data_IF_899358303001
#
_entry.id   IF_899358303001
#
_cell.length_a   1.000
_cell.length_b   1.000
_cell.length_c   1.000
_cell.angle_alpha   90.00
_cell.angle_beta   90.00
_cell.angle_gamma   90.00
#
_symmetry.space_group_name_H-M   'P 1'
#
loop_
_entity.id
_entity.type
_entity.pdbx_description
1 polymer ?
#
# COMPACT_ATOMS: atom_id res chain seq x y z
N UNK A 1 17.99 -4.41 -13.25
CA UNK A 1 16.29 -3.92 -13.48
C UNK A 1 16.29 -2.77 -12.79
N UNK A 2 16.62 -1.69 -13.61
CA UNK A 2 15.74 -0.31 -13.66
C UNK A 2 14.90 -0.30 -14.48
N UNK A 3 13.69 0.43 -13.27
CA UNK A 3 12.60 1.41 -14.10
C UNK A 3 11.42 0.83 -13.54
N UNK A 4 11.71 -0.61 -12.71
CA UNK A 4 10.12 -1.30 -12.60
C UNK A 4 9.69 0.07 -11.36
N UNK A 5 8.41 0.05 -11.25
CA UNK A 5 7.47 1.04 -10.48
C UNK A 5 7.54 0.47 -9.02
N UNK A 6 8.05 0.81 -7.96
CA UNK A 6 7.52 0.58 -6.65
C UNK A 6 7.20 1.44 -5.78
N UNK A 7 6.09 1.09 -4.47
CA UNK A 7 5.43 2.02 -3.87
C UNK A 7 6.08 2.05 -2.05
N UNK A 8 6.43 2.14 -1.75
CA UNK A 8 6.69 1.95 0.05
C UNK A 8 5.41 2.82 0.66
N UNK A 9 4.65 2.00 1.30
CA UNK A 9 4.32 2.25 2.10
C UNK A 9 4.46 2.19 3.49
N UNK A 10 3.62 3.24 4.35
CA UNK A 10 4.60 3.22 5.96
C UNK A 10 2.92 3.79 6.61
N UNK A 11 3.02 3.24 7.83
CA UNK A 11 1.87 3.87 8.48
C UNK A 11 2.00 3.38 10.09
N UNK A 12 1.37 4.27 10.70
CA UNK A 12 1.30 4.57 11.99
C UNK A 12 0.06 4.45 13.19
N UNK A 13 -0.12 3.72 14.13
CA UNK A 13 -1.85 3.95 14.81
C UNK A 13 -2.39 2.87 14.76
N UNK A 14 -2.33 1.94 14.20
CA UNK A 14 -2.99 0.54 13.72
C UNK A 14 -2.87 -0.07 14.90
N UNK A 15 -3.80 -0.99 15.18
CA UNK A 15 -4.24 -1.35 16.73
C UNK A 15 -4.16 -2.84 16.17
N UNK A 16 -4.58 -3.59 15.15
CA UNK A 16 -4.57 -4.80 15.13
C UNK A 16 -3.12 -5.38 15.39
N UNK A 17 -2.67 -7.07 15.07
CA UNK A 17 -1.73 -7.20 14.82
C UNK A 17 -1.38 -7.51 13.42
N UNK A 18 -1.93 -7.10 12.59
CA UNK A 18 -1.81 -7.22 11.14
C UNK A 18 -2.97 -6.09 10.75
N UNK A 19 -1.94 -6.04 8.96
CA UNK A 19 -2.38 -5.16 8.41
C UNK A 19 -3.30 -5.32 7.39
N UNK A 20 -3.85 -5.12 6.77
CA UNK A 20 -4.48 -5.56 5.15
C UNK A 20 -3.94 -4.48 4.25
N UNK A 21 -3.73 -4.42 3.26
CA UNK A 21 -2.94 -3.61 2.32
C UNK A 21 -3.69 -3.37 1.33
N UNK A 22 -4.79 -2.61 0.73
CA UNK A 22 -5.37 -2.50 -0.71
C UNK A 22 -4.65 -1.82 -1.02
N UNK A 23 -4.96 -2.17 -2.56
CA UNK A 23 -4.39 -1.65 -3.70
C UNK A 23 -5.52 -1.29 -4.44
N UNK A 24 -6.02 -0.16 -5.41
CA UNK A 24 -7.62 0.08 -6.32
C UNK A 24 -8.65 -0.78 -5.74
N UNK A 25 -8.68 -0.97 -3.95
CA UNK A 25 -9.94 -1.40 -3.53
C UNK A 25 -9.63 -2.82 -3.42
N UNK A 26 -8.33 -3.58 -3.86
CA UNK A 26 -8.15 -5.17 -3.90
C UNK A 26 -6.77 -5.26 -2.67
N UNK A 27 -7.48 -6.33 -2.37
CA UNK A 27 -6.85 -6.64 -1.08
C UNK A 27 -5.07 -7.06 -1.81
N UNK A 28 -3.73 -6.46 -1.82
CA UNK A 28 -2.66 -7.47 -1.99
C UNK A 28 -1.82 -8.53 -0.96
N UNK A 29 -1.75 -7.85 0.28
CA UNK A 29 -0.86 -8.33 0.87
C UNK A 29 -1.67 -7.95 2.76
N UNK A 30 -1.67 -9.04 3.34
CA UNK A 30 -1.91 -8.81 4.91
C UNK A 30 -0.31 -8.76 5.70
N UNK A 31 0.24 -7.99 6.20
CA UNK A 31 1.30 -7.81 6.82
C UNK A 31 1.13 -7.40 8.06
N UNK A 32 2.54 -7.87 9.21
CA UNK A 32 2.31 -7.65 10.17
C UNK A 32 2.37 -5.98 10.74
N UNK A 33 1.35 -5.58 11.74
CA UNK A 33 1.25 -4.37 12.22
C UNK A 33 3.09 -3.78 12.27
N UNK A 34 3.76 -4.24 12.94
CA UNK A 34 5.94 -4.20 13.41
C UNK A 34 6.32 -5.06 12.34
N UNK A 35 7.08 -3.97 11.39
CA UNK A 35 7.52 -2.50 11.83
C UNK A 35 7.32 -1.39 10.99
N UNK A 36 5.82 -1.37 10.64
CA UNK A 36 5.00 -0.57 10.24
C UNK A 36 4.93 -0.34 8.88
N UNK A 37 5.29 -0.91 8.32
CA UNK A 37 6.04 -0.76 6.74
C UNK A 37 5.94 -1.55 5.39
N UNK A 38 5.54 -1.41 4.10
CA UNK A 38 5.35 -2.27 3.08
C UNK A 38 5.92 -1.98 1.87
N UNK A 39 6.57 -2.65 0.88
CA UNK A 39 7.15 -2.15 -0.45
C UNK A 39 6.03 -3.00 -1.33
N UNK A 40 5.37 -2.33 -2.09
CA UNK A 40 4.56 -2.98 -2.91
C UNK A 40 5.62 -3.03 -4.74
N UNK A 41 5.99 -4.05 -5.01
CA UNK A 41 7.00 -4.20 -6.25
C UNK A 41 5.65 -4.46 -7.11
N UNK A 42 5.37 -3.09 -7.95
CA UNK A 42 3.98 -3.16 -8.92
C UNK A 42 4.89 -4.13 -10.02
N UNK A 43 6.34 -4.11 -10.51
CA UNK A 43 6.85 -4.56 -11.59
C UNK A 43 7.02 -4.41 -12.80
N UNK A 44 5.64 -3.12 -13.30
CA UNK A 44 5.49 -2.14 -14.09
C UNK A 44 6.43 -1.96 -14.56
N UNK A 45 6.84 -1.02 -15.90
CA UNK A 45 7.15 -0.10 -16.53
C UNK A 45 6.07 1.45 -16.90
N UNK A 46 6.53 2.34 -16.90
CA UNK A 46 6.02 3.68 -17.39
C UNK A 46 5.00 4.65 -16.52
N UNK A 47 3.65 4.82 -17.02
CA UNK A 47 2.69 5.60 -16.61
C UNK A 47 1.80 4.29 -15.57
N UNK A 48 1.14 4.99 -14.06
CA UNK A 48 0.34 4.22 -13.59
C UNK A 48 -0.01 5.21 -12.57
N UNK A 49 -1.30 5.00 -12.22
CA UNK A 49 -2.20 5.28 -10.56
C UNK A 49 -2.98 4.64 -10.02
N UNK A 50 -2.37 4.58 -8.81
CA UNK A 50 -2.30 3.50 -7.66
C UNK A 50 -3.42 4.39 -6.72
N UNK A 51 -4.44 3.69 -6.09
CA UNK A 51 -5.11 4.34 -5.11
C UNK A 51 -4.19 3.41 -3.74
N UNK A 52 -3.56 3.63 -2.70
CA UNK A 52 -3.62 2.98 -1.42
C UNK A 52 -4.68 3.48 -0.05
N UNK A 53 -5.15 2.03 0.75
CA UNK A 53 -5.08 2.38 1.56
C UNK A 53 -4.95 1.09 3.01
N UNK A 54 -4.32 1.13 4.05
CA UNK A 54 -3.92 0.80 4.96
C UNK A 54 -5.57 0.19 5.87
N UNK A 55 -5.58 -0.59 6.10
CA UNK A 55 -6.95 -0.97 7.53
C UNK A 55 -6.26 -2.21 8.44
N UNK A 56 -7.24 -2.24 9.92
CA UNK A 56 -6.69 -3.03 10.68
C UNK A 56 -7.43 -4.27 10.17
N UNK A 57 -6.32 -5.76 10.28
CA UNK A 57 -6.84 -6.78 9.52
C UNK A 57 -8.06 -7.11 10.57
N UNK A 58 -9.01 -7.76 9.36
CA UNK A 58 -10.31 -8.20 9.67
C UNK A 58 -11.24 -7.29 10.39
N UNK A 59 -11.26 -5.98 10.29
CA UNK A 59 -11.73 -5.21 10.82
C UNK A 59 -12.52 -4.32 9.60
N UNK A 60 -13.44 -2.76 9.95
CA UNK A 60 -13.48 -1.90 8.90
C UNK A 60 -12.70 -0.55 9.52
N UNK A 61 -11.69 -0.40 10.26
CA UNK A 61 -10.80 0.76 10.57
C UNK A 61 -10.14 0.34 9.62
N UNK A 62 -10.13 1.66 8.71
CA UNK A 62 -9.11 2.01 7.72
C UNK A 62 -8.23 3.28 7.84
N UNK A 63 -7.07 3.07 6.97
CA UNK A 63 -6.68 4.77 6.94
C UNK A 63 -7.09 5.22 6.14
N UNK A 64 -7.18 7.03 5.87
CA UNK A 64 -7.33 7.05 4.46
C UNK A 64 -6.81 6.85 3.28
N UNK A 65 -7.66 7.30 1.62
CA UNK A 65 -6.96 6.43 0.78
C UNK A 65 -5.78 7.79 0.20
N UNK A 66 -4.86 6.97 -0.04
CA UNK A 66 -3.61 7.61 -0.48
C UNK A 66 -3.37 7.44 -2.32
N UNK A 67 -3.40 8.42 -2.88
CA UNK A 67 -2.92 7.98 -4.72
C UNK A 67 -2.23 8.80 -5.22
N UNK A 68 -0.65 7.36 -5.61
CA UNK A 68 0.51 7.70 -6.10
C UNK A 68 0.31 7.38 -7.61
N UNK A 69 0.93 8.48 -8.34
CA UNK A 69 0.77 8.56 -9.49
C UNK A 69 2.51 8.68 -9.90
N UNK A 70 2.79 7.77 -10.95
CA UNK A 70 3.64 7.41 -11.74
C UNK A 70 3.95 8.18 -13.45
N UNK A 71 4.97 8.88 -13.36
CA UNK A 71 4.91 9.38 -14.97
C UNK A 71 4.00 10.71 -15.13
N UNK A 72 3.46 11.41 -14.11
CA UNK A 72 2.92 12.80 -13.98
C UNK A 72 4.51 13.76 -14.30
N UNK A 73 4.26 14.33 -15.36
CA UNK A 73 5.35 15.48 -15.38
C UNK A 73 4.28 16.91 -15.20
#
# INVERSE_FOLDING_TARGET
>A
MQGQQAVDLSWNGATSNNIDIYRNSVLIATVPNVPGFYTDHIGVRGKGTYNYRVCDAGTQNCSNQVTVRFGGG
#
